data_IF_890812945874
#
_entry.id   IF_890812945874
#
_cell.length_a   1.000
_cell.length_b   1.000
_cell.length_c   1.000
_cell.angle_alpha   90.00
_cell.angle_beta   90.00
_cell.angle_gamma   90.00
#
_symmetry.space_group_name_H-M   'P 1'
#
loop_
_entity.id
_entity.type
_entity.pdbx_description
1 polymer ?
#
# COMPACT_ATOMS: atom_id res chain seq x y z
N UNK A 1 20.93 7.79 -20.90
CA UNK A 1 19.37 7.61 -21.33
C UNK A 1 18.11 7.96 -20.09
N UNK A 2 18.43 9.09 -19.75
CA UNK A 2 18.12 9.88 -18.63
C UNK A 2 17.05 10.73 -19.00
N UNK A 3 16.06 10.94 -19.92
CA UNK A 3 15.25 12.23 -20.44
C UNK A 3 13.93 12.02 -20.43
N UNK A 4 13.78 10.79 -20.18
CA UNK A 4 12.27 10.73 -19.90
C UNK A 4 11.73 10.75 -18.13
N UNK A 5 10.91 11.44 -18.12
CA UNK A 5 10.48 11.83 -17.26
C UNK A 5 10.18 10.47 -16.09
N UNK A 6 10.09 10.70 -14.60
CA UNK A 6 9.43 9.76 -13.93
C UNK A 6 7.90 9.75 -14.50
N UNK A 7 7.31 8.47 -14.12
CA UNK A 7 6.26 8.23 -14.00
C UNK A 7 5.37 8.61 -12.41
N UNK A 8 4.17 8.18 -12.80
CA UNK A 8 3.38 8.32 -11.25
C UNK A 8 3.69 6.93 -10.77
N UNK A 9 4.39 5.88 -11.11
CA UNK A 9 4.06 4.63 -10.25
C UNK A 9 5.12 4.27 -10.35
N UNK A 10 6.73 4.97 -11.07
CA UNK A 10 7.84 4.78 -10.24
C UNK A 10 7.81 5.96 -9.06
N UNK A 11 7.56 7.04 -8.96
CA UNK A 11 7.27 8.24 -8.10
C UNK A 11 6.60 7.76 -7.04
N UNK A 12 5.75 6.79 -6.79
CA UNK A 12 5.03 6.18 -5.70
C UNK A 12 5.82 5.37 -5.44
N UNK A 13 6.67 4.31 -6.08
CA UNK A 13 7.71 3.77 -5.86
C UNK A 13 8.81 4.11 -4.95
N UNK A 14 9.11 5.28 -5.69
CA UNK A 14 9.95 5.89 -4.75
C UNK A 14 9.54 6.35 -3.18
N UNK A 15 9.06 6.86 -3.37
CA UNK A 15 7.96 7.91 -2.38
C UNK A 15 7.62 6.86 -0.68
N UNK A 16 7.44 5.21 -1.17
CA UNK A 16 7.38 4.13 -0.32
C UNK A 16 8.62 4.09 -0.13
N UNK A 17 9.53 3.37 -0.86
CA UNK A 17 10.99 2.67 -1.11
C UNK A 17 11.72 4.13 0.29
N UNK A 18 11.47 5.06 0.87
CA UNK A 18 12.15 5.84 1.33
C UNK A 18 11.81 5.75 2.74
N UNK A 19 10.50 4.86 2.95
CA UNK A 19 10.21 4.98 4.35
C UNK A 19 10.36 3.52 4.80
N UNK A 20 11.14 2.84 4.17
CA UNK A 20 11.34 1.43 4.66
C UNK A 20 12.72 1.15 5.07
N UNK A 21 12.95 0.53 6.33
CA UNK A 21 14.14 0.42 7.00
C UNK A 21 14.59 -0.76 6.75
N UNK A 22 16.27 -0.81 6.82
CA UNK A 22 17.00 -2.06 6.90
C UNK A 22 17.02 -2.82 8.03
N UNK A 23 16.64 -4.65 7.69
CA UNK A 23 16.17 -5.95 8.60
C UNK A 23 14.61 -5.49 8.80
N UNK A 24 13.71 -4.84 8.05
CA UNK A 24 12.16 -5.36 7.99
C UNK A 24 11.60 -6.33 7.22
N UNK A 25 10.47 -6.71 7.61
CA UNK A 25 9.96 -7.78 6.43
C UNK A 25 8.69 -7.12 6.06
N UNK A 26 8.61 -6.52 4.91
CA UNK A 26 7.40 -6.32 4.06
C UNK A 26 6.62 -7.18 3.58
N UNK A 27 5.47 -7.18 3.68
CA UNK A 27 4.10 -8.55 3.11
C UNK A 27 3.86 -7.54 2.01
N UNK A 28 3.45 -7.89 0.83
CA UNK A 28 2.52 -7.84 -0.03
C UNK A 28 2.02 -8.93 -0.59
N UNK A 29 0.43 -8.58 -1.15
CA UNK A 29 -0.50 -9.94 -1.71
C UNK A 29 0.07 -10.12 -3.38
N UNK A 30 -1.21 -10.91 -3.84
CA UNK A 30 -0.90 -10.83 -5.48
C UNK A 30 -2.63 -10.17 -5.81
N UNK A 31 -2.69 -8.92 -6.10
CA UNK A 31 -4.16 -8.55 -6.32
C UNK A 31 -4.61 -9.04 -7.73
N UNK A 32 -5.94 -9.01 -7.95
CA UNK A 32 -6.68 -9.60 -9.57
C UNK A 32 -6.81 -8.26 -9.91
N UNK A 33 -6.74 -7.51 -11.29
CA UNK A 33 -7.02 -6.33 -12.14
C UNK A 33 -6.77 -5.60 -12.04
N UNK A 34 -5.85 -5.02 -13.00
CA UNK A 34 -5.00 -4.03 -13.88
C UNK A 34 -4.43 -3.22 -12.23
N UNK A 35 -5.63 -2.39 -12.31
CA UNK A 35 -5.52 -1.54 -11.23
C UNK A 35 -5.36 -1.88 -10.00
N UNK A 36 -5.89 -2.66 -9.54
CA UNK A 36 -5.83 -3.37 -8.02
C UNK A 36 -4.11 -4.26 -7.94
N UNK A 37 -3.58 -4.60 -8.81
CA UNK A 37 -2.32 -5.55 -9.21
C UNK A 37 -1.56 -3.90 -9.25
N UNK A 38 -1.81 -3.31 -10.02
CA UNK A 38 -0.34 -2.18 -10.00
C UNK A 38 -0.48 -1.45 -8.60
N UNK A 39 -1.21 -0.99 -7.44
CA UNK A 39 -1.30 0.04 -6.43
C UNK A 39 -1.00 -1.52 -5.49
N UNK A 40 -1.53 -2.14 -5.17
CA UNK A 40 -1.35 -3.15 -4.61
C UNK A 40 -0.34 -4.71 -4.49
N UNK A 41 -0.04 -4.29 -5.53
CA UNK A 41 1.18 -5.61 -6.19
C UNK A 41 2.47 -4.71 -6.56
N UNK A 42 2.34 -4.29 -7.76
CA UNK A 42 3.60 -4.15 -8.97
C UNK A 42 4.79 -2.80 -8.13
N UNK A 43 4.03 -1.61 -7.11
CA UNK A 43 4.51 -0.60 -6.47
C UNK A 43 4.68 -0.82 -5.24
N UNK A 44 4.38 -1.58 -4.10
CA UNK A 44 4.49 -2.19 -3.63
C UNK A 44 6.21 -3.04 -3.84
N UNK A 45 6.34 -3.91 -4.63
CA UNK A 45 7.13 -5.00 -4.88
C UNK A 45 7.98 -3.96 -5.44
N UNK A 46 8.23 -3.34 -6.31
CA UNK A 46 9.40 -1.75 -6.41
C UNK A 46 9.98 -1.62 -5.82
N UNK A 47 8.85 -0.63 -4.81
CA UNK A 47 9.35 -0.19 -3.72
C UNK A 47 10.63 -0.92 -2.85
N UNK A 48 10.09 -1.96 -2.47
CA UNK A 48 10.63 -2.74 -1.40
C UNK A 48 12.39 -3.19 -2.44
N UNK A 49 12.11 -3.88 -3.64
CA UNK A 49 13.50 -3.90 -4.19
C UNK A 49 14.17 -2.49 -4.50
N UNK A 50 13.51 -1.58 -4.49
CA UNK A 50 14.27 -0.12 -4.50
C UNK A 50 15.27 0.19 -3.40
N UNK A 51 14.40 0.02 -2.08
CA UNK A 51 15.19 -0.21 -0.82
C UNK A 51 16.00 -1.02 -0.71
N UNK A 52 15.93 -2.14 -0.97
CA UNK A 52 16.36 -3.22 -0.68
C UNK A 52 18.14 -3.01 -1.46
N UNK A 53 18.10 -2.57 -2.94
CA UNK A 53 18.89 -2.14 -4.27
C UNK A 53 19.95 -0.79 -3.10
N UNK A 54 19.51 -0.08 -2.69
CA UNK A 54 20.05 1.49 -2.16
C UNK A 54 19.95 1.28 -0.71
N UNK A 55 19.38 1.48 0.47
CA UNK A 55 19.63 1.60 1.95
C UNK A 55 19.08 0.24 2.78
N UNK A 56 18.24 -0.41 2.36
CA UNK A 56 17.77 -1.58 3.02
C UNK A 56 18.47 -2.95 2.77
N UNK A 57 19.53 -3.03 2.53
CA UNK A 57 20.37 -4.78 2.11
C UNK A 57 19.27 -5.42 3.05
N UNK A 58 19.28 -5.66 4.06
CA UNK A 58 18.84 -7.34 4.78
C UNK A 58 16.96 -6.95 4.84
N UNK A 59 16.29 -6.01 4.05
CA UNK A 59 14.52 -5.83 4.38
C UNK A 59 14.42 -7.35 3.00
N UNK A 60 13.72 -8.12 3.88
CA UNK A 60 12.54 -9.31 3.93
C UNK A 60 11.57 -8.93 3.01
N UNK A 61 11.57 -9.07 1.79
CA UNK A 61 10.12 -9.38 0.91
C UNK A 61 9.48 -10.62 1.04
N UNK A 62 8.23 -10.44 1.61
CA UNK A 62 7.27 -11.42 1.59
C UNK A 62 5.77 -11.44 0.71
N UNK A 63 6.28 -11.85 -0.49
CA UNK A 63 5.08 -12.02 -1.32
C UNK A 63 4.12 -13.12 -1.25
N UNK A 64 3.00 -12.61 -0.95
CA UNK A 64 2.03 -13.81 -0.89
C UNK A 64 1.99 -14.65 0.58
N UNK A 65 2.55 -14.18 1.18
CA UNK A 65 2.58 -14.89 2.64
C UNK A 65 3.68 -16.37 2.14
N UNK A 66 4.23 -16.64 1.30
CA UNK A 66 4.81 -17.70 1.08
C UNK A 66 6.10 -17.44 0.66
N UNK A 67 6.46 -16.70 -0.30
CA UNK A 67 7.72 -16.38 -0.93
C UNK A 67 8.60 -15.33 -0.35
N UNK A 68 9.53 -16.18 -0.11
CA UNK A 68 10.77 -14.65 0.49
C UNK A 68 11.67 -14.60 -0.06
N UNK A 69 12.60 -13.01 -0.10
CA UNK A 69 12.68 -12.35 -1.46
C UNK A 69 12.77 -13.13 -2.64
N UNK A 70 11.86 -13.43 -3.21
CA UNK A 70 11.56 -13.71 -4.59
C UNK A 70 12.31 -13.02 -5.82
N UNK A 71 12.86 -13.79 -6.78
CA UNK A 71 13.52 -13.07 -7.90
C UNK A 71 12.85 -12.82 -8.95
N UNK A 72 12.60 -11.40 -9.03
CA UNK A 72 11.43 -11.06 -9.81
C UNK A 72 11.67 -10.89 -10.96
N UNK A 73 13.24 -10.95 -11.55
CA UNK A 73 13.83 -10.90 -12.76
C UNK A 73 13.64 -12.48 -13.59
N UNK A 74 13.12 -13.35 -12.96
CA UNK A 74 12.55 -14.86 -13.41
C UNK A 74 11.78 -14.66 -13.75
N UNK A 75 10.37 -13.57 -13.34
CA UNK A 75 8.97 -13.76 -14.18
C UNK A 75 8.93 -12.64 -15.27
N UNK A 76 8.22 -13.58 -16.56
CA UNK A 76 7.99 -12.97 -17.99
C UNK A 76 6.25 -11.91 -17.72
N UNK A 77 5.64 -12.31 -16.57
CA UNK A 77 4.49 -11.55 -16.43
C UNK A 77 4.45 -11.64 -14.73
N UNK A 78 3.80 -10.74 -14.40
CA UNK A 78 3.47 -10.30 -12.83
C UNK A 78 2.19 -11.32 -12.29
N UNK A 79 2.35 -12.29 -11.47
CA UNK A 79 1.38 -13.05 -11.22
C UNK A 79 0.14 -12.36 -10.99
N UNK A 80 -1.30 -12.90 -11.49
CA UNK A 80 -2.74 -12.13 -11.05
C UNK A 80 -2.93 -12.98 -9.75
N UNK A 81 -3.04 -13.97 -9.35
CA UNK A 81 -2.82 -14.74 -7.90
C UNK A 81 -1.93 -15.12 -7.32
N UNK A 82 -2.30 -15.46 -5.79
CA UNK A 82 -1.11 -16.82 -5.40
C UNK A 82 -1.64 -18.25 -5.89
N UNK A 83 -2.16 -18.52 -6.31
CA UNK A 83 -2.64 -19.93 -6.70
C UNK A 83 -2.14 -19.39 -8.93
N UNK A 84 -1.33 -18.64 -8.98
CA UNK A 84 -0.49 -18.81 -10.65
C UNK A 84 0.15 -19.71 -10.19
N UNK A 85 0.04 -20.36 -11.66
CA UNK A 85 1.31 -21.75 -11.87
C UNK A 85 2.63 -21.08 -11.93
N UNK A 86 2.69 -20.14 -12.43
CA UNK A 86 4.58 -19.01 -12.81
C UNK A 86 4.66 -18.70 -11.13
N UNK A 87 4.38 -18.99 -10.17
CA UNK A 87 4.98 -19.53 -8.48
C UNK A 87 5.48 -20.78 -8.48
N UNK A 88 5.09 -22.11 -8.97
CA UNK A 88 5.63 -22.91 -8.77
C UNK A 88 7.88 -23.34 -8.85
N UNK A 89 7.74 -22.61 -9.98
CA UNK A 89 9.09 -22.52 -10.29
C UNK A 89 9.87 -21.17 -10.04
N UNK A 90 9.10 -20.11 -9.08
CA UNK A 90 9.45 -18.98 -9.39
C UNK A 90 11.28 -18.91 -8.14
N UNK A 91 12.29 -18.46 -8.63
CA UNK A 91 13.53 -18.79 -7.47
C UNK A 91 12.77 -17.67 -6.42
N UNK A 92 13.08 -17.88 -5.08
CA UNK A 92 13.67 -17.33 -3.75
C UNK A 92 14.19 -18.07 -3.06
N UNK A 93 14.51 -16.67 -2.00
CA UNK A 93 15.38 -17.37 -0.72
C UNK A 93 14.59 -18.51 -0.18
N UNK A 94 13.65 -18.56 0.27
CA UNK A 94 12.74 -19.58 1.25
C UNK A 94 11.53 -19.31 0.62
N UNK A 95 10.83 -20.82 0.30
CA UNK A 95 9.13 -21.18 -0.20
C UNK A 95 8.52 -21.78 1.14
N UNK A 96 7.45 -21.31 1.67
CA UNK A 96 7.08 -21.58 2.92
C UNK A 96 5.57 -22.45 1.91
N UNK A 97 5.44 -23.97 1.81
CA UNK A 97 4.69 -25.06 1.46
C UNK A 97 3.27 -25.45 2.05
N UNK A 98 3.40 -24.38 3.95
CA UNK A 98 2.46 -24.92 4.67
C UNK A 98 1.92 -23.45 4.65
N UNK A 99 0.87 -22.47 4.90
CA UNK A 99 0.42 -21.79 5.60
C UNK A 99 0.90 -20.95 6.93
N UNK A 100 2.35 -21.05 7.31
CA UNK A 100 2.61 -20.77 8.55
C UNK A 100 2.52 -18.98 8.51
N UNK A 101 1.90 -18.09 7.71
CA UNK A 101 1.82 -16.66 8.01
C UNK A 101 0.98 -16.61 8.62
N UNK A 102 -0.41 -17.27 8.81
CA UNK A 102 -0.85 -16.60 10.02
C UNK A 102 -0.69 -16.71 11.68
N UNK A 103 0.81 -17.86 11.64
CA UNK A 103 1.80 -17.72 12.64
C UNK A 103 2.81 -16.27 13.21
N UNK A 104 3.63 -16.30 11.58
CA UNK A 104 3.84 -14.45 11.82
C UNK A 104 2.98 -13.37 12.11
N UNK A 105 1.92 -13.58 11.41
CA UNK A 105 0.85 -12.26 11.93
C UNK A 105 0.80 -12.57 13.47
N UNK A 106 0.59 -13.30 13.78
CA UNK A 106 -0.24 -13.52 15.22
C UNK A 106 1.08 -13.24 15.94
N UNK A 107 2.36 -13.40 15.70
CA UNK A 107 3.35 -12.68 16.86
C UNK A 107 4.05 -11.17 15.98
N UNK A 108 3.40 -10.50 15.24
CA UNK A 108 3.74 -9.30 14.79
C UNK A 108 4.80 -9.25 14.27
N UNK A 109 5.60 -10.65 13.62
CA UNK A 109 6.78 -10.61 13.25
C UNK A 109 6.89 -9.49 11.87
N UNK A 110 5.74 -9.32 11.05
CA UNK A 110 5.84 -8.52 10.16
C UNK A 110 5.65 -7.10 9.98
N UNK A 111 6.69 -6.82 9.76
CA UNK A 111 7.06 -4.80 10.02
C UNK A 111 6.39 -4.23 9.17
N UNK A 112 5.88 -4.66 8.18
CA UNK A 112 4.69 -3.49 7.67
C UNK A 112 3.99 -4.48 6.40
N UNK A 113 2.63 -3.89 6.17
CA UNK A 113 2.02 -4.76 4.97
C UNK A 113 1.53 -3.76 3.79
N UNK A 114 0.70 -4.21 2.97
CA UNK A 114 0.18 -3.05 1.73
C UNK A 114 -1.05 -3.57 2.26
N UNK A 115 -2.45 -2.87 2.34
CA UNK A 115 -3.88 -3.31 1.80
C UNK A 115 -4.27 -2.43 0.66
N UNK A 116 -5.67 -2.72 -0.02
CA UNK A 116 -5.96 -1.58 -1.05
C UNK A 116 -7.84 -2.01 -0.36
N UNK A 117 -8.79 -1.03 -0.82
CA UNK A 117 -9.60 -0.69 -0.07
C UNK A 117 -10.63 -0.21 -1.40
N UNK A 118 -11.89 -0.46 -1.00
CA UNK A 118 -12.78 0.41 -2.12
C UNK A 118 -13.30 1.62 -1.61
N UNK A 119 -13.18 1.44 -0.19
CA UNK A 119 -13.40 2.88 0.64
C UNK A 119 -12.25 3.17 1.67
N UNK A 120 -12.00 4.43 1.61
CA UNK A 120 -11.28 4.91 2.60
C UNK A 120 -12.01 6.26 3.49
N UNK A 121 -12.23 6.09 5.35
CA UNK A 121 -12.82 7.02 5.81
C UNK A 121 -11.60 8.30 6.20
N UNK A 122 -11.75 9.29 6.81
CA UNK A 122 -11.45 10.32 7.54
C UNK A 122 -10.17 9.94 8.58
N UNK A 123 -10.82 8.78 9.43
CA UNK A 123 -9.82 8.22 10.33
C UNK A 123 -8.83 7.39 9.73
N UNK A 124 -9.07 6.69 8.48
CA UNK A 124 -7.93 5.82 8.17
C UNK A 124 -7.99 4.80 8.10
N UNK A 125 -10.08 4.28 8.29
CA UNK A 125 -10.40 2.92 8.07
C UNK A 125 -11.02 2.17 6.77
N UNK A 126 -10.49 1.19 6.88
CA UNK A 126 -10.85 0.75 5.48
C UNK A 126 -12.21 -0.06 5.19
N UNK A 127 -12.78 -0.14 3.71
CA UNK A 127 -13.70 -1.22 3.63
C UNK A 127 -13.22 -1.61 2.48
N UNK A 128 -13.65 -3.38 2.12
CA UNK A 128 -13.26 -4.03 1.34
C UNK A 128 -14.62 -5.30 1.03
N UNK A 129 -15.61 -4.72 1.92
CA UNK A 129 -16.79 -5.60 2.51
C UNK A 129 -18.09 -5.64 1.86
N UNK A 130 -18.41 -4.00 1.60
CA UNK A 130 -19.68 -4.28 0.98
C UNK A 130 -19.94 -2.32 1.30
N UNK A 131 -20.79 -2.00 0.15
CA UNK A 131 -21.52 -0.66 -0.04
C UNK A 131 -22.55 -0.09 0.71
N UNK A 132 -22.82 0.16 1.66
CA UNK A 132 -24.40 0.20 1.78
C UNK A 132 -24.29 -0.50 3.26
N UNK A 133 -25.46 -0.54 3.65
CA UNK A 133 -25.93 -1.19 4.95
C UNK A 133 -25.43 -2.98 4.49
N UNK A 134 -24.85 -3.34 5.50
CA UNK A 134 -23.88 -4.60 5.64
C UNK A 134 -25.51 -5.67 5.45
N UNK A 135 -26.57 -5.55 6.42
CA UNK A 135 -27.95 -6.45 5.69
C UNK A 135 -28.26 -6.55 4.53
N UNK A 136 -28.37 -5.22 4.09
CA UNK A 136 -28.56 -5.55 2.18
C UNK A 136 -28.06 -4.67 1.86
N UNK A 137 -26.66 -4.77 1.69
CA UNK A 137 -25.70 -4.08 0.67
C UNK A 137 -26.05 -3.66 -0.58
N UNK A 138 -25.74 -2.42 -1.18
CA UNK A 138 -25.77 -2.18 -2.44
C UNK A 138 -25.30 -2.84 -3.71
N UNK A 139 -23.95 -3.43 -2.94
CA UNK A 139 -22.79 -3.69 -3.82
C UNK A 139 -21.99 -4.61 -2.67
N UNK A 140 -21.85 -5.92 -2.58
CA UNK A 140 -21.21 -6.65 -2.36
C UNK A 140 -19.49 -6.72 -2.93
N UNK A 141 -18.56 -6.55 -2.38
CA UNK A 141 -17.35 -6.68 -2.37
C UNK A 141 -16.60 -7.70 -2.42
N UNK A 142 -15.09 -8.32 -2.62
CA UNK A 142 -14.58 -8.91 -2.37
C UNK A 142 -14.48 -10.32 -0.99
N UNK A 143 -14.56 -8.97 -0.25
CA UNK A 143 -14.20 -9.04 1.31
C UNK A 143 -13.29 -8.81 1.93
N UNK A 144 -12.81 -8.39 2.92
CA UNK A 144 -11.36 -8.12 3.95
C UNK A 144 -10.01 -9.25 3.62
N UNK A 145 -10.53 -10.43 3.39
CA UNK A 145 -9.19 -11.43 3.40
C UNK A 145 -8.37 -11.27 4.45
N UNK A 146 -7.29 -10.44 4.56
CA UNK A 146 -6.36 -10.66 6.20
C UNK A 146 -5.99 -8.88 6.54
N UNK A 147 -7.15 -7.93 5.88
CA UNK A 147 -6.54 -6.74 6.67
C UNK A 147 -7.05 -6.58 8.06
N UNK A 148 -8.11 -7.06 8.49
CA UNK A 148 -8.00 -7.03 9.95
C UNK A 148 -6.71 -7.55 11.23
N UNK A 149 -6.36 -8.49 10.33
CA UNK A 149 -5.13 -9.25 10.82
C UNK A 149 -4.02 -7.91 10.50
N UNK A 150 -3.68 -7.17 8.94
CA UNK A 150 -2.60 -6.63 8.84
C UNK A 150 -2.76 -5.01 9.38
N UNK A 151 -3.88 -4.95 10.03
CA UNK A 151 -3.98 -3.44 10.30
C UNK A 151 -3.96 -3.39 12.60
N UNK A 152 -3.98 -4.99 12.61
CA UNK A 152 -3.82 -5.13 14.07
C UNK A 152 -2.82 -5.75 14.67
N UNK A 153 -1.92 -6.48 13.77
CA UNK A 153 -0.41 -7.41 14.25
C UNK A 153 0.43 -7.47 13.10
N UNK A 154 0.43 -5.92 12.31
CA UNK A 154 1.82 -5.51 11.47
C UNK A 154 2.29 -4.57 12.29
N UNK A 155 3.41 -4.05 12.04
CA UNK A 155 4.29 -3.02 12.59
C UNK A 155 3.38 -1.62 12.49
N UNK A 156 3.25 -1.95 10.93
CA UNK A 156 2.32 -0.31 10.04
C UNK A 156 1.72 -1.26 8.31
N UNK A 157 0.68 -0.40 8.76
CA UNK A 157 -0.14 -0.85 7.06
C UNK A 157 -0.24 0.44 6.15
N UNK A 158 0.39 0.13 5.02
CA UNK A 158 0.19 1.23 3.92
C UNK A 158 -1.11 0.92 2.91
N UNK A 159 -1.76 1.89 2.91
CA UNK A 159 -3.06 1.42 1.87
C UNK A 159 -3.05 2.89 0.76
N UNK A 160 -3.30 1.44 -0.15
CA UNK A 160 -2.84 1.44 -1.64
C UNK A 160 -4.53 1.81 -2.51
N UNK A 161 -4.50 2.74 -2.61
CA UNK A 161 -6.29 3.40 -3.29
C UNK A 161 -5.69 3.33 -4.33
N UNK A 162 -6.15 2.55 -5.45
CA UNK A 162 -6.52 3.08 -6.89
C UNK A 162 -7.16 4.20 -7.72
N UNK A 163 -8.19 4.11 -6.70
CA UNK A 163 -8.74 5.39 -7.34
C UNK A 163 -9.22 6.61 -6.01
N UNK A 164 -9.10 7.64 -6.55
CA UNK A 164 -9.12 8.48 -6.14
C UNK A 164 -11.04 9.66 -6.74
N UNK A 165 -11.72 9.12 -6.08
CA UNK A 165 -13.13 9.90 -5.67
C UNK A 165 -13.95 9.93 -4.23
N UNK A 166 -14.67 11.00 -4.55
CA UNK A 166 -15.93 10.86 -3.63
C UNK A 166 -16.51 9.61 -3.00
N UNK A 167 -16.41 8.47 -3.71
CA UNK A 167 -17.50 7.03 -3.28
C UNK A 167 -16.20 6.26 -2.59
N UNK A 168 -14.33 6.68 -2.59
CA UNK A 168 -13.52 5.96 -2.29
C UNK A 168 -12.96 6.46 -1.26
N UNK A 169 -13.18 8.13 -1.35
CA UNK A 169 -12.68 8.60 0.09
C UNK A 169 -14.30 9.12 0.62
N UNK A 170 -14.29 8.54 1.81
CA UNK A 170 -16.12 9.37 2.32
C UNK A 170 -16.00 9.59 3.64
N UNK A 171 -16.34 9.92 4.49
CA UNK A 171 -16.34 10.53 5.68
C UNK A 171 -16.47 10.14 6.77
N UNK A 172 -17.17 8.23 6.87
CA UNK A 172 -17.14 7.42 6.97
C UNK A 172 -17.59 5.86 6.36
N UNK A 173 -16.49 4.96 6.81
CA UNK A 173 -17.27 3.58 5.89
C UNK A 173 -18.55 3.28 5.97
N UNK A 174 -18.98 2.49 5.31
CA UNK A 174 -19.78 1.65 5.32
C UNK A 174 -20.01 0.24 5.55
N UNK A 175 -18.51 -0.40 5.58
CA UNK A 175 -18.32 -1.58 6.77
C UNK A 175 -16.54 -1.28 6.99
N UNK A 176 -16.26 -1.84 7.76
CA UNK A 176 -15.31 -1.43 8.60
C UNK A 176 -14.27 -3.03 8.47
N UNK A 177 -13.52 -3.34 7.64
CA UNK A 177 -12.62 -4.04 7.15
C UNK A 177 -11.49 -3.99 7.34
N UNK A 178 -10.60 -3.03 8.19
CA UNK A 178 -9.71 -2.50 8.75
C UNK A 178 -9.78 -0.94 9.59
N UNK A 179 -9.47 -1.27 10.88
CA UNK A 179 -9.81 -0.57 11.64
C UNK A 179 -8.41 0.74 11.71
N UNK A 180 -8.83 1.80 11.05
CA UNK A 180 -7.83 2.98 11.43
C UNK A 180 -7.86 3.69 12.82
N UNK A 181 -7.72 5.22 13.10
CA UNK A 181 -7.85 5.97 14.22
C UNK A 181 -8.96 6.56 14.41
N UNK A 182 -10.23 5.19 15.05
CA UNK A 182 -11.32 6.16 15.66
C UNK A 182 -11.12 6.63 16.84
N UNK A 183 -10.87 8.44 17.26
CA UNK A 183 -10.55 8.60 18.22
C UNK A 183 -9.58 8.55 18.76
N UNK A 184 -8.47 9.04 17.44
CA UNK A 184 -7.28 9.00 17.30
C UNK A 184 -6.38 7.47 17.98
N UNK A 185 -5.40 7.72 18.51
CA UNK A 185 -4.05 7.02 19.29
C UNK A 185 -5.08 6.16 20.23
N UNK A 186 -5.31 6.81 21.70
CA UNK A 186 -6.22 6.74 22.73
C UNK A 186 -7.21 5.76 22.03
N UNK A 187 -8.21 6.12 21.37
CA UNK A 187 -9.45 5.93 20.89
C UNK A 187 -9.23 4.22 20.47
N UNK A 188 -8.39 4.12 19.55
CA UNK A 188 -7.97 2.91 18.96
C UNK A 188 -7.15 2.20 20.33
N UNK A 189 -6.45 2.95 21.46
CA UNK A 189 -5.55 1.78 22.08
C UNK A 189 -7.33 1.43 23.32
N UNK A 190 -8.35 1.65 23.10
CA UNK A 190 -9.76 1.75 24.34
C UNK A 190 -10.15 0.35 23.21
N UNK A 191 -10.07 -0.01 21.96
CA UNK A 191 -10.40 -1.06 21.24
C UNK A 191 -9.70 -2.33 21.37
N UNK A 192 -8.58 -1.59 22.45
CA UNK A 192 -7.43 -3.33 22.22
C UNK A 192 -6.52 -2.91 21.30
N UNK A 193 -6.21 -2.34 20.25
CA UNK A 193 -5.39 -2.24 19.24
C UNK A 193 -4.03 -1.43 19.62
N UNK A 194 -3.53 -1.83 20.68
CA UNK A 194 -1.73 -1.13 20.77
C UNK A 194 -1.15 -0.74 19.92
N UNK A 195 -1.07 -1.82 18.49
CA UNK A 195 -0.06 -2.19 17.86
C UNK A 195 -0.50 -1.71 16.37
N UNK A 196 0.53 -1.57 15.65
CA UNK A 196 -0.25 -1.46 13.75
C UNK A 196 -1.13 -0.67 13.65
N UNK A 197 -1.73 -1.04 12.76
CA UNK A 197 -2.75 0.69 12.44
C UNK A 197 -2.02 1.30 11.02
N UNK A 198 -2.84 1.75 9.87
CA UNK A 198 -2.58 2.63 8.98
C UNK A 198 -1.42 3.68 9.33
N UNK A 199 -0.29 3.77 8.41
CA UNK A 199 1.23 4.78 8.30
C UNK A 199 0.46 5.35 7.47
N UNK A 200 0.05 5.42 6.18
CA UNK A 200 0.52 6.11 4.67
C UNK A 200 -0.77 5.74 3.80
N UNK A 201 -1.36 6.48 3.46
CA UNK A 201 -2.42 6.71 2.00
C UNK A 201 -1.90 6.72 1.34
N UNK A 202 -1.61 6.22 -0.17
CA UNK A 202 -1.44 6.57 -1.20
C UNK A 202 -2.35 6.66 -2.49
N UNK A 203 -2.44 7.46 -3.17
CA UNK A 203 -3.17 7.34 -4.00
C UNK A 203 -3.11 7.86 -5.25
N UNK A 204 -3.61 8.33 -6.77
CA UNK A 204 -3.48 8.72 -7.46
C UNK A 204 -3.11 10.35 -7.68
N UNK A 205 -3.45 10.88 -6.90
CA UNK A 205 -3.73 12.06 -6.68
C UNK A 205 -2.97 13.22 -5.41
N UNK A 206 -2.65 12.26 -4.40
CA UNK A 206 -1.66 12.23 -3.35
C UNK A 206 -1.50 11.21 -2.73
N UNK A 207 -0.58 11.65 -1.39
CA UNK A 207 -0.05 10.81 -0.42
C UNK A 207 -0.43 11.70 0.79
N UNK A 208 -1.35 10.64 1.50
CA UNK A 208 -1.08 10.56 2.87
C UNK A 208 -1.05 10.39 4.28
N UNK A 209 -0.40 11.21 5.44
CA UNK A 209 -0.01 10.38 6.82
C UNK A 209 -1.17 10.50 7.88
N UNK A 210 -0.74 10.35 8.68
CA UNK A 210 -1.59 10.24 9.82
C UNK A 210 -1.39 11.41 10.98
N UNK A 211 -2.07 12.27 11.02
CA UNK A 211 -2.20 13.41 12.01
C UNK A 211 -2.59 12.75 13.48
N UNK A 212 -1.95 12.59 13.98
CA UNK A 212 -2.41 11.63 15.31
C UNK A 212 -2.78 12.58 16.56
N UNK A 213 -2.14 14.04 16.65
CA UNK A 213 -3.05 15.52 17.39
C UNK A 213 -4.48 15.32 17.12
N UNK A 214 -4.60 14.72 15.72
CA UNK A 214 -6.24 15.24 15.20
C UNK A 214 -6.67 14.25 14.95
N UNK A 215 -6.30 12.98 15.23
CA UNK A 215 -6.74 11.54 15.09
C UNK A 215 -7.01 11.47 13.70
N UNK A 216 -6.84 12.04 12.46
CA UNK A 216 -7.37 11.70 11.32
C UNK A 216 -6.16 11.74 10.28
N UNK A 217 -6.34 11.39 8.86
CA UNK A 217 -5.43 11.72 7.80
C UNK A 217 -5.00 13.30 7.77
N UNK A 218 -4.03 13.35 7.09
CA UNK A 218 -3.58 14.95 6.41
C UNK A 218 -2.98 14.45 5.64
N UNK A 219 -2.89 15.39 4.48
CA UNK A 219 -2.32 15.68 3.09
C UNK A 219 -1.23 15.52 3.34
N UNK A 220 -0.01 14.41 3.23
CA UNK A 220 1.30 14.93 3.24
C UNK A 220 2.08 15.53 2.54
N UNK A 221 1.56 14.91 0.60
CA UNK A 221 2.03 15.92 -0.69
C UNK A 221 1.01 15.75 -1.64
N UNK A 222 1.15 16.43 -2.83
CA UNK A 222 -0.10 16.07 -3.62
C UNK A 222 0.82 16.25 -5.22
N UNK A 223 0.57 14.98 -5.84
CA UNK A 223 0.79 14.90 -6.94
C UNK A 223 1.06 15.95 -8.07
N UNK A 224 2.40 16.07 -8.86
CA UNK A 224 2.57 17.37 -9.99
C UNK A 224 1.26 17.26 -10.65
N UNK A 225 0.92 18.52 -10.83
CA UNK A 225 -0.38 18.22 -12.15
C UNK A 225 -1.66 17.70 -11.52
N UNK A 226 -1.46 17.75 -10.13
CA UNK A 226 -3.19 17.83 -9.34
C UNK A 226 -3.46 19.25 -8.87
N UNK A 227 -4.57 19.75 -8.97
CA UNK A 227 -4.91 20.98 -8.55
C UNK A 227 -6.24 20.55 -7.13
N UNK A 228 -5.57 21.75 -6.43
CA UNK A 228 -5.78 21.16 -4.87
C UNK A 228 -7.30 21.59 -4.61
N UNK A 229 -8.21 22.46 -5.42
CA UNK A 229 -9.38 22.79 -5.27
C UNK A 229 -10.01 21.09 -5.83
N UNK A 230 -9.66 20.77 -6.73
CA UNK A 230 -10.00 19.48 -7.54
C UNK A 230 -9.67 17.99 -6.59
N UNK A 231 -8.68 18.11 -5.65
CA UNK A 231 -8.45 17.14 -5.06
C UNK A 231 -9.47 17.14 -3.51
N UNK A 232 -9.84 18.22 -3.26
CA UNK A 232 -11.01 18.47 -2.25
C UNK A 232 -11.87 17.93 -2.38
N UNK A 233 -12.53 18.65 -3.97
CA UNK A 233 -13.84 18.38 -4.55
C UNK A 233 -13.93 16.62 -4.94
N UNK A 234 -12.68 15.96 -4.55
CA UNK A 234 -12.71 14.13 -5.06
C UNK A 234 -12.68 13.85 -3.65
N UNK A 235 -12.76 14.43 -2.45
CA UNK A 235 -12.83 13.67 -1.00
C UNK A 235 -13.56 13.89 -0.23
N UNK A 236 -14.27 12.92 0.33
CA UNK A 236 -15.85 13.12 0.97
C UNK A 236 -15.87 13.87 2.17
N UNK A 237 -14.49 14.01 2.86
CA UNK A 237 -14.41 14.57 3.98
C UNK A 237 -13.29 16.04 3.46
N UNK A 238 -13.17 17.10 4.88
CA UNK A 238 -12.62 17.88 4.79
C UNK A 238 -11.35 17.78 5.03
N UNK A 239 -10.18 18.39 3.79
CA UNK A 239 -8.93 18.17 3.82
C UNK A 239 -7.82 19.28 4.62
N UNK A 240 -8.61 20.18 4.98
CA UNK A 240 -7.81 21.31 5.48
C UNK A 240 -7.10 22.31 4.52
N UNK A 241 -6.53 23.01 4.94
CA UNK A 241 -5.91 24.10 4.60
C UNK A 241 -4.62 23.58 3.53
N UNK A 242 -4.71 23.24 1.95
CA UNK A 242 -4.00 22.70 1.20
C UNK A 242 -3.11 23.41 0.44
N UNK A 243 -2.97 24.93 0.81
CA UNK A 243 -1.70 26.22 0.14
C UNK A 243 -0.51 25.79 0.70
N UNK A 244 -0.48 25.19 1.46
CA UNK A 244 1.15 24.63 2.02
C UNK A 244 1.89 23.58 1.63
N UNK A 245 0.78 22.89 1.30
CA UNK A 245 0.69 21.20 1.08
C UNK A 245 1.96 21.15 0.10
N UNK A 246 3.53 20.29 -0.11
CA UNK A 246 4.31 20.47 -0.91
C UNK A 246 3.66 19.42 -2.11
N UNK A 247 4.63 19.58 -2.98
CA UNK A 247 4.43 18.49 -4.46
C UNK A 247 5.21 17.16 -3.91
N UNK A 248 4.65 16.32 -4.08
CA UNK A 248 4.78 15.12 -4.09
C UNK A 248 6.44 14.81 -4.55
N UNK A 249 8.04 14.45 -4.04
CA UNK A 249 8.53 13.99 -4.50
C UNK A 249 9.03 12.82 -5.14
N UNK A 250 9.66 14.16 -6.72
CA UNK A 250 10.21 12.81 -7.67
C UNK A 250 10.96 11.86 -7.15
N UNK A 251 11.32 10.39 -7.82
CA UNK A 251 12.37 9.72 -7.83
C UNK A 251 13.95 10.75 -8.48
N UNK A 252 14.76 10.58 -7.35
CA UNK A 252 16.46 11.06 -7.93
C UNK A 252 16.88 10.37 -9.40
N UNK A 253 17.36 10.69 -9.50
CA UNK A 253 18.14 9.80 -11.01
C UNK A 253 18.58 8.71 -10.51
N UNK A 254 19.32 8.65 -9.07
CA UNK A 254 20.18 7.24 -9.27
C UNK A 254 18.54 6.26 -8.48
N UNK A 255 17.59 6.92 -7.69
CA UNK A 255 16.24 5.90 -7.77
C UNK A 255 15.82 5.70 -8.86
N UNK A 256 15.61 6.30 -10.10
CA UNK A 256 15.41 5.96 -11.33
C UNK A 256 15.93 5.39 -12.09
N UNK A 257 17.23 4.87 -12.09
CA UNK A 257 18.15 4.34 -12.71
C UNK A 257 17.89 2.81 -12.03
N UNK A 258 17.43 2.83 -10.90
CA UNK A 258 18.13 1.86 -9.94
C UNK A 258 16.72 0.81 -10.02
N UNK A 259 15.31 1.57 -10.38
CA UNK A 259 14.45 1.14 -10.55
C UNK A 259 14.49 0.60 -12.04
N UNK A 260 14.65 1.49 -13.10
CA UNK A 260 14.29 0.58 -14.32
C UNK A 260 15.60 -0.15 -15.06
N UNK A 261 16.55 -0.34 -14.56
CA UNK A 261 17.92 -1.01 -15.22
C UNK A 261 17.77 -2.52 -13.96
N UNK A 262 17.86 -2.53 -12.66
CA UNK A 262 17.93 -3.30 -11.47
C UNK A 262 16.72 -3.89 -11.30
N UNK A 263 15.33 -3.00 -10.87
CA UNK A 263 14.40 -3.43 -10.36
C UNK A 263 13.34 -4.30 -11.74
N UNK A 264 13.25 -3.53 -12.42
CA UNK A 264 12.41 -4.06 -13.47
C UNK A 264 12.58 -3.28 -15.11
N UNK A 265 14.21 -3.90 -15.35
CA UNK A 265 14.74 -3.81 -16.79
C UNK A 265 13.82 -3.84 -17.91
N UNK A 266 12.52 -5.43 -17.65
CA UNK A 266 11.84 -5.78 -18.71
C UNK A 266 10.54 -4.82 -18.67
N UNK A 267 10.26 -3.93 -17.60
CA UNK A 267 8.90 -3.68 -17.17
C UNK A 267 7.66 -4.71 -17.44
N UNK A 268 7.83 -5.30 -16.39
CA UNK A 268 7.18 -6.63 -16.08
C UNK A 268 6.30 -6.08 -15.14
N UNK A 269 6.57 -5.11 -13.64
CA UNK A 269 5.28 -4.59 -13.00
C UNK A 269 4.96 -3.53 -13.52
N UNK A 270 4.91 -3.28 -15.21
CA UNK A 270 4.08 -1.94 -16.06
C UNK A 270 4.28 -0.88 -14.69
N UNK A 271 5.44 -0.36 -14.28
CA UNK A 271 5.79 0.94 -13.89
C UNK A 271 6.05 1.78 -15.00
N UNK A 272 6.54 1.66 -15.99
CA UNK A 272 6.62 2.68 -17.19
C UNK A 272 5.81 2.98 -18.71
#
# INVERSE_FOLDING_TARGET
>A
MTDVPATLYETLAAVLARTFRDGEVGFTGLLTGAAAASFGTAIPLAAMELAKRTHAPDLTILLAGCYHNPVLEDLDVLPDSEHDAVLRDLACEAQMTDYPGQWSLKRGDISFGFSSAVQVDRVGSINSVCVGPHARPKVRLVGPILQPEHMTLFGREYVMMPHHDRRNFVEKVDFVSGVGYPGGVEGRRSLGLDHGGPCMIVTPKCVFDFDHARGGVAVQSIHAGVVRHELQEATGFDLGNLADVPTTKPPTSDELRVLREAVDPRNILGLR
#
